data_IF_377551291890
#
_entry.id   IF_377551291890
#
_cell.length_a   1.000
_cell.length_b   1.000
_cell.length_c   1.000
_cell.angle_alpha   90.00
_cell.angle_beta   90.00
_cell.angle_gamma   90.00
#
_symmetry.space_group_name_H-M   'P 1'
#
loop_
_entity.id
_entity.type
_entity.pdbx_description
1 polymer ?
#
# COMPACT_ATOMS: atom_id res chain seq x y z
N UNK A 1 7.84 -2.32 18.89
CA UNK A 1 6.46 -2.66 18.06
C UNK A 1 5.65 -2.32 18.53
N UNK A 2 5.46 -2.30 19.72
CA UNK A 2 3.92 -1.67 20.50
C UNK A 2 3.63 -0.03 20.14
N UNK A 3 5.10 0.64 19.90
CA UNK A 3 4.57 1.95 19.44
C UNK A 3 4.37 2.41 18.30
N UNK A 4 4.55 1.32 17.27
CA UNK A 4 3.97 1.05 15.82
C UNK A 4 2.64 1.22 16.27
N UNK A 5 2.51 -0.39 16.60
CA UNK A 5 0.79 -0.83 16.98
C UNK A 5 0.06 0.44 17.00
N UNK A 6 0.24 0.99 18.55
CA UNK A 6 -0.17 2.18 19.23
C UNK A 6 -0.41 3.98 18.00
N UNK A 7 0.64 3.40 16.98
CA UNK A 7 0.39 4.92 16.13
C UNK A 7 -0.59 4.01 15.37
N UNK A 8 -0.94 3.29 14.23
CA UNK A 8 -1.51 3.02 13.52
C UNK A 8 -2.96 2.31 13.84
N UNK A 9 -3.07 1.92 15.18
CA UNK A 9 -4.57 2.04 16.05
C UNK A 9 -4.73 3.24 16.40
N UNK A 10 -4.63 4.40 16.35
CA UNK A 10 -4.80 5.80 16.49
C UNK A 10 -4.91 6.87 15.36
N UNK A 11 -4.49 5.97 13.95
CA UNK A 11 -4.58 6.78 13.11
C UNK A 11 -4.20 5.51 11.77
N UNK A 12 -5.55 4.92 11.63
CA UNK A 12 -6.01 3.93 10.26
C UNK A 12 -5.49 4.81 9.43
N UNK A 13 -4.61 4.27 8.10
CA UNK A 13 -4.44 4.77 6.72
C UNK A 13 -5.60 4.82 6.43
N UNK A 14 -5.87 6.11 5.74
CA UNK A 14 -7.18 6.50 4.45
C UNK A 14 -8.19 7.25 5.38
N UNK A 15 -8.11 6.98 6.62
CA UNK A 15 -9.55 6.48 7.44
C UNK A 15 -10.37 8.36 7.42
N UNK A 16 -9.55 9.13 6.60
CA UNK A 16 -10.04 10.69 6.72
C UNK A 16 -10.26 10.74 4.93
N UNK A 17 -10.29 9.51 3.97
CA UNK A 17 -10.71 9.99 3.08
C UNK A 17 -12.19 9.80 2.69
N UNK A 18 -13.07 10.31 3.65
CA UNK A 18 -14.49 10.60 3.27
C UNK A 18 -14.95 11.21 4.23
N UNK A 19 -16.37 12.10 4.45
CA UNK A 19 -16.93 12.69 5.49
C UNK A 19 -18.43 12.11 5.77
N UNK A 20 -18.57 10.83 5.29
CA UNK A 20 -19.03 10.12 5.54
C UNK A 20 -19.18 9.06 6.94
N UNK A 21 -20.08 8.73 8.13
CA UNK A 21 -19.94 8.12 8.83
C UNK A 21 -19.24 6.58 8.41
N UNK A 22 -17.96 6.80 9.41
CA UNK A 22 -16.59 5.78 9.78
C UNK A 22 -17.53 3.97 9.45
N UNK A 23 -17.27 3.63 8.50
CA UNK A 23 -17.77 2.06 8.57
C UNK A 23 -18.94 1.58 7.49
N UNK A 24 -19.75 2.52 7.01
CA UNK A 24 -20.54 2.74 6.12
C UNK A 24 -20.40 2.76 4.58
N UNK A 25 -21.20 1.72 3.78
CA UNK A 25 -21.52 1.76 2.42
C UNK A 25 -20.57 3.28 1.44
N UNK A 26 -21.43 3.90 2.13
CA UNK A 26 -20.87 5.61 1.28
C UNK A 26 -19.53 5.83 1.69
N UNK A 27 -19.18 5.88 2.59
CA UNK A 27 -17.99 5.95 3.89
C UNK A 27 -16.54 5.20 2.87
N UNK A 28 -16.96 3.68 2.69
CA UNK A 28 -16.03 3.03 1.60
C UNK A 28 -16.47 3.18 0.54
N UNK A 29 -17.23 3.47 -0.32
CA UNK A 29 -17.44 4.19 -2.00
C UNK A 29 -16.09 5.63 -2.03
N UNK A 30 -16.63 5.79 -0.91
CA UNK A 30 -15.55 7.43 -1.24
C UNK A 30 -14.42 7.54 -0.80
N UNK A 31 -13.77 6.61 -0.19
CA UNK A 31 -12.71 6.52 0.38
C UNK A 31 -11.69 5.68 -1.29
N UNK A 32 -12.81 4.83 -1.54
CA UNK A 32 -11.98 3.65 -2.76
C UNK A 32 -11.86 4.53 -4.02
N UNK A 33 -13.04 5.41 -3.95
CA UNK A 33 -13.05 6.29 -5.27
C UNK A 33 -11.99 7.62 -4.92
N UNK A 34 -11.61 8.21 -3.84
CA UNK A 34 -10.23 9.25 -3.10
C UNK A 34 -9.00 8.14 -3.79
N UNK A 35 -8.64 7.03 -2.85
CA UNK A 35 -7.40 6.86 -2.90
C UNK A 35 -7.25 6.25 -4.60
N UNK A 36 -8.19 6.02 -5.29
CA UNK A 36 -7.40 5.33 -6.84
C UNK A 36 -7.92 6.68 -7.69
N UNK A 37 -8.40 7.97 -7.80
CA UNK A 37 -8.07 9.20 -7.94
C UNK A 37 -6.99 9.74 -7.59
N UNK A 38 -6.28 9.67 -6.51
CA UNK A 38 -5.36 10.26 -6.30
C UNK A 38 -3.81 9.83 -6.85
N UNK A 39 -3.78 8.59 -6.41
CA UNK A 39 -3.04 6.85 -6.38
C UNK A 39 -3.59 6.34 -7.75
N UNK A 40 -4.16 6.97 -8.83
CA UNK A 40 -4.93 6.43 -9.84
C UNK A 40 -3.92 5.16 -10.63
N UNK A 41 -2.25 4.61 -10.10
CA UNK A 41 -1.67 3.72 -10.79
C UNK A 41 -2.12 2.25 -9.81
N UNK A 42 -2.82 2.62 -8.65
CA UNK A 42 -2.74 1.29 -8.15
C UNK A 42 -3.16 0.16 -8.51
N UNK A 43 -4.86 0.58 -9.02
CA UNK A 43 -5.70 -0.38 -10.16
C UNK A 43 -4.27 -1.71 -11.29
N UNK A 44 -3.72 -0.83 -11.77
CA UNK A 44 -2.68 -1.44 -13.06
C UNK A 44 -1.55 -2.18 -12.48
N UNK A 45 -1.39 -1.62 -11.06
CA UNK A 45 0.12 -2.46 -10.31
C UNK A 45 -0.65 -3.50 -9.65
N UNK A 46 -1.90 -3.42 -8.94
CA UNK A 46 -2.41 -4.39 -8.30
C UNK A 46 -3.23 -5.90 -9.32
N UNK A 47 -4.02 -5.49 -10.47
CA UNK A 47 -3.83 -6.39 -11.26
C UNK A 47 -5.04 -7.28 -10.63
N UNK A 48 -6.28 -6.83 -10.31
CA UNK A 48 -6.79 -7.04 -9.32
C UNK A 48 -7.70 -8.32 -9.82
N UNK A 49 -7.89 -8.09 -10.84
CA UNK A 49 -8.46 -8.93 -12.33
C UNK A 49 -7.85 -10.25 -12.64
N UNK A 50 -6.56 -10.28 -12.36
CA UNK A 50 -5.67 -11.49 -12.66
C UNK A 50 -6.22 -12.76 -11.96
N UNK A 51 -6.41 -12.01 -10.53
CA UNK A 51 -6.28 -13.02 -8.97
C UNK A 51 -7.26 -14.29 -9.20
N UNK A 52 -8.53 -13.89 -10.14
CA UNK A 52 -9.67 -14.83 -10.20
C UNK A 52 -9.08 -16.29 -9.58
N UNK A 53 -9.86 -17.02 -8.62
CA UNK A 53 -9.36 -18.14 -8.33
C UNK A 53 -8.34 -18.38 -7.64
N UNK A 54 -7.28 -17.49 -7.48
CA UNK A 54 -5.87 -17.45 -6.73
C UNK A 54 -5.83 -17.35 -5.27
N UNK A 55 -5.02 -17.92 -4.67
CA UNK A 55 -4.33 -17.62 -3.52
C UNK A 55 -3.95 -16.05 -3.50
N UNK A 56 -4.24 -15.19 -2.48
CA UNK A 56 -3.38 -13.96 -2.38
C UNK A 56 -3.06 -13.68 -1.12
N UNK A 57 -2.57 -13.11 -0.49
CA UNK A 57 -2.33 -12.90 0.98
C UNK A 57 -1.98 -11.18 0.65
N UNK A 58 -2.79 -10.61 1.30
CA UNK A 58 -2.29 -8.83 1.45
C UNK A 58 -1.73 -8.82 2.79
N UNK A 59 -0.19 -8.40 2.67
CA UNK A 59 0.51 -7.92 4.23
C UNK A 59 0.29 -6.06 4.13
N UNK A 60 -0.81 -5.62 5.69
CA UNK A 60 -0.93 -4.96 5.90
C UNK A 60 -2.46 -3.77 5.25
N UNK A 61 -3.66 -5.10 5.11
CA UNK A 61 -4.43 -4.31 4.87
C UNK A 61 -4.94 -3.46 4.50
N UNK A 62 -4.74 -2.55 6.14
CA UNK A 62 -5.34 -1.51 6.01
C UNK A 62 -6.86 -1.49 6.43
N UNK A 63 -7.54 -0.35 6.32
CA UNK A 63 -9.14 -0.28 6.29
C UNK A 63 -9.83 -1.15 5.22
N UNK A 64 -9.00 -1.70 4.45
CA UNK A 64 -9.28 -3.11 3.56
C UNK A 64 -9.87 -2.51 1.87
N UNK A 65 -9.13 -1.32 1.05
CA UNK A 65 -9.97 -0.81 0.12
C UNK A 65 -9.38 -1.68 -0.98
N UNK A 66 -7.89 -1.92 -0.77
CA UNK A 66 -7.32 -2.72 -1.86
C UNK A 66 -8.31 -4.22 -2.11
N UNK A 67 -8.28 -5.13 -0.94
CA UNK A 67 -8.69 -5.89 -0.28
C UNK A 67 -9.61 -6.29 -0.80
N UNK A 68 -11.18 -5.35 -0.64
CA UNK A 68 -11.94 -6.09 -1.62
C UNK A 68 -11.86 -5.79 -2.58
N UNK A 69 -11.32 -5.30 -3.65
CA UNK A 69 -10.92 -5.10 -5.04
C UNK A 69 -10.63 -6.25 -5.49
N UNK A 70 -9.89 -7.35 -4.67
CA UNK A 70 -9.18 -8.67 -4.87
C UNK A 70 -10.53 -9.68 -4.32
N UNK A 71 -11.08 -9.45 -3.66
CA UNK A 71 -12.40 -10.37 -3.49
C UNK A 71 -13.49 -9.95 -4.27
N UNK A 72 -13.56 -9.05 -4.96
CA UNK A 72 -14.60 -8.57 -5.67
C UNK A 72 -14.37 -9.44 -6.78
N UNK A 73 -13.07 -9.66 -7.48
CA UNK A 73 -12.40 -10.21 -8.63
C UNK A 73 -12.66 -11.26 -8.76
N UNK A 74 -13.34 -12.08 -7.28
CA UNK A 74 -12.82 -13.68 -7.43
C UNK A 74 -11.46 -14.25 -6.84
N UNK A 75 -10.74 -13.47 -6.03
CA UNK A 75 -9.37 -14.04 -5.40
C UNK A 75 -9.80 -15.08 -3.92
N UNK A 76 -9.59 -15.81 -3.20
CA UNK A 76 -9.06 -16.41 -2.36
C UNK A 76 -8.25 -15.53 -1.58
N UNK A 77 -8.58 -15.01 -0.71
CA UNK A 77 -8.42 -13.49 -0.30
C UNK A 77 -8.08 -13.94 1.26
N UNK A 78 -6.74 -13.32 1.54
CA UNK A 78 -6.10 -13.32 2.95
C UNK A 78 -5.66 -12.36 3.56
N UNK A 79 -6.10 -11.21 4.23
CA UNK A 79 -5.38 -10.40 5.07
C UNK A 79 -4.35 -10.55 6.01
N UNK A 80 -3.73 -9.95 6.21
CA UNK A 80 -3.14 -9.78 8.01
C UNK A 80 -2.85 -7.84 7.85
N UNK A 81 -2.74 -7.94 9.15
CA UNK A 81 -2.54 -6.52 9.83
C UNK A 81 -2.55 -6.77 11.40
N UNK A 82 -1.35 -5.45 11.27
CA UNK A 82 -1.16 -5.24 12.69
C UNK A 82 -1.64 -4.16 13.96
N UNK A 83 -2.75 -3.50 12.91
CA UNK A 83 -3.56 -2.58 13.58
C UNK A 83 -4.75 -3.48 14.29
N UNK A 84 -5.32 -3.12 15.53
CA UNK A 84 -6.71 -3.98 15.40
C UNK A 84 -8.03 -2.76 14.42
N UNK A 85 -7.46 -2.24 14.79
CA UNK A 85 -8.65 -0.97 14.60
C UNK A 85 -8.97 -1.16 13.11
N UNK A 86 -7.74 -0.86 12.21
CA UNK A 86 -7.38 -0.90 10.71
C UNK A 86 -8.24 -2.56 10.46
N UNK A 87 -7.93 -3.75 11.03
CA UNK A 87 -8.29 -5.23 10.60
C UNK A 87 -10.04 -4.93 10.78
N UNK A 88 -10.77 -4.54 11.81
CA UNK A 88 -11.96 -4.11 12.37
C UNK A 88 -12.46 -3.48 11.25
N UNK A 89 -12.26 -2.47 10.59
CA UNK A 89 -12.90 -1.84 9.47
C UNK A 89 -12.67 -2.49 8.13
N UNK A 90 -11.39 -3.33 7.68
CA UNK A 90 -11.05 -4.34 7.01
C UNK A 90 -12.61 -5.24 6.90
N UNK A 91 -12.64 -5.95 8.01
CA UNK A 91 -13.85 -7.06 8.37
C UNK A 91 -14.93 -6.25 7.83
N UNK A 92 -15.65 -5.34 8.85
CA UNK A 92 -16.68 -4.42 8.36
C UNK A 92 -16.98 -3.99 7.00
N UNK A 93 -16.18 -3.82 6.10
CA UNK A 93 -16.14 -3.58 4.87
C UNK A 93 -16.30 -4.73 3.88
N UNK A 94 -16.05 -5.99 4.55
CA UNK A 94 -16.27 -7.43 3.85
C UNK A 94 -17.63 -7.47 4.06
N UNK A 95 -18.12 -7.42 5.29
CA UNK A 95 -19.50 -7.49 5.66
C UNK A 95 -20.58 -6.80 4.78
N UNK A 96 -20.07 -5.32 4.70
CA UNK A 96 -21.01 -4.39 3.89
C UNK A 96 -21.16 -4.44 2.24
N UNK A 97 -20.22 -4.79 1.41
CA UNK A 97 -19.63 -5.85 0.59
C UNK A 97 -19.96 -6.72 -0.06
N UNK A 98 -20.78 -7.64 1.22
CA UNK A 98 -21.16 -9.13 1.23
C UNK A 98 -20.09 -10.21 0.53
N UNK A 99 -18.97 -9.86 0.82
CA UNK A 99 -17.36 -10.68 0.45
C UNK A 99 -17.05 -11.69 1.58
N UNK A 100 -16.32 -12.46 0.78
CA UNK A 100 -15.60 -13.69 1.96
C UNK A 100 -14.10 -12.78 1.55
N UNK A 101 -13.36 -13.53 3.16
CA UNK A 101 -12.05 -13.45 2.81
C UNK A 101 -11.27 -13.94 4.76
N UNK A 102 -10.36 -14.36 4.95
CA UNK A 102 -9.65 -14.44 5.92
C UNK A 102 -9.35 -13.58 6.29
N UNK A 103 -9.27 -13.18 7.85
CA UNK A 103 -8.46 -12.10 8.32
C UNK A 103 -7.56 -12.20 9.76
N UNK A 104 -6.21 -11.95 9.95
CA UNK A 104 -5.52 -12.14 10.86
C UNK A 104 -4.69 -10.71 11.81
N UNK A 105 -4.76 -10.94 12.30
CA UNK A 105 -4.08 -9.71 13.30
C UNK A 105 -2.49 -10.10 13.79
N UNK A 106 -1.82 -10.06 13.12
CA UNK A 106 -0.28 -10.60 13.07
C UNK A 106 0.53 -9.95 12.41
N UNK A 107 2.29 -9.63 13.23
CA UNK A 107 3.15 -9.04 12.98
C UNK A 107 3.78 -10.08 11.33
N UNK A 108 3.83 -9.25 10.55
CA UNK A 108 4.67 -9.96 9.46
C UNK A 108 6.11 -10.28 9.36
N UNK A 109 6.76 -9.56 10.33
CA UNK A 109 7.56 -10.25 10.77
C UNK A 109 8.17 -11.82 11.82
N UNK A 110 6.63 -12.05 11.92
CA UNK A 110 7.02 -13.49 13.09
C UNK A 110 6.39 -14.89 12.24
N UNK A 111 7.16 -15.21 11.67
CA UNK A 111 7.07 -16.17 10.89
C UNK A 111 6.13 -17.35 11.14
N UNK A 112 5.99 -17.45 12.58
CA UNK A 112 5.24 -18.54 13.68
C UNK A 112 4.24 -18.35 13.66
N UNK A 113 3.50 -17.25 13.74
CA UNK A 113 2.53 -16.54 13.40
C UNK A 113 1.83 -16.35 12.37
N UNK A 114 3.15 -16.33 11.13
CA UNK A 114 2.08 -16.40 9.86
C UNK A 114 2.67 -18.08 9.05
N UNK A 115 2.69 -18.90 9.88
CA UNK A 115 2.21 -20.74 9.56
C UNK A 115 1.16 -20.49 9.56
N UNK A 116 0.39 -19.83 10.66
CA UNK A 116 -1.06 -20.30 10.49
C UNK A 116 -2.20 -19.53 9.80
N UNK A 117 -1.48 -19.10 8.52
CA UNK A 117 -2.10 -18.35 7.75
C UNK A 117 -2.01 -19.13 6.54
N UNK A 118 -1.48 -20.00 6.47
CA UNK A 118 -1.02 -20.80 5.67
C UNK A 118 -0.09 -20.57 4.64
N UNK A 119 -0.34 -21.16 3.18
CA UNK A 119 1.14 -21.20 1.95
C UNK A 119 0.38 -21.47 0.72
N UNK A 120 1.67 -21.90 0.19
CA UNK A 120 1.24 -21.46 -1.09
C UNK A 120 0.63 -20.38 -2.12
N UNK A 121 0.79 -19.00 -1.84
CA UNK A 121 -0.06 -18.43 -2.21
C UNK A 121 0.56 -17.86 -3.81
N UNK A 122 -0.44 -17.36 -4.41
CA UNK A 122 -0.40 -17.66 -5.76
C UNK A 122 0.43 -15.72 -6.37
N UNK A 123 -0.02 -14.60 -5.18
CA UNK A 123 0.35 -13.18 -4.78
C UNK A 123 0.53 -13.22 -3.31
N UNK A 124 1.78 -12.54 -3.18
CA UNK A 124 1.82 -11.92 -2.13
C UNK A 124 1.93 -10.20 -2.40
N UNK A 125 0.58 -9.50 -1.79
CA UNK A 125 0.71 -7.83 -2.27
C UNK A 125 1.00 -7.25 -0.65
N UNK A 126 1.58 -6.51 -0.67
CA UNK A 126 1.65 -5.60 -0.10
C UNK A 126 2.04 -3.63 0.17
N UNK A 127 0.86 -2.99 0.15
CA UNK A 127 0.92 -1.31 -0.60
C UNK A 127 1.15 -0.41 0.37
N UNK A 128 2.56 0.00 0.64
CA UNK A 128 2.80 1.26 1.35
C UNK A 128 3.11 0.86 3.30
N UNK A 129 3.50 -0.81 3.19
CA UNK A 129 3.87 -1.13 4.77
C UNK A 129 5.03 -1.49 4.97
N UNK A 130 6.02 -2.37 4.43
CA UNK A 130 6.87 -2.70 4.68
C UNK A 130 8.33 -2.08 4.64
N UNK A 131 7.91 -0.62 4.53
CA UNK A 131 9.10 0.20 5.02
C UNK A 131 8.80 0.61 6.03
N UNK A 132 7.70 0.62 6.64
CA UNK A 132 7.47 0.74 8.11
C UNK A 132 7.90 0.06 9.15
N UNK A 133 8.31 -1.00 8.93
CA UNK A 133 8.65 -1.95 9.35
C UNK A 133 10.08 -1.93 10.22
N UNK A 134 10.53 -1.77 11.54
CA UNK A 134 11.88 -2.35 11.67
C UNK A 134 12.88 -3.42 11.03
N UNK A 135 12.51 -3.95 10.57
CA UNK A 135 13.29 -5.28 9.93
C UNK A 135 12.12 -5.48 8.47
N UNK A 136 12.55 -5.06 7.46
CA UNK A 136 11.62 -5.04 6.32
C UNK A 136 12.32 -6.37 5.68
N UNK A 137 13.28 -6.62 5.95
CA UNK A 137 14.16 -7.88 4.84
C UNK A 137 13.60 -9.73 5.34
N UNK A 138 13.24 -9.38 7.01
CA UNK A 138 12.26 -10.18 7.29
C UNK A 138 11.30 -10.48 7.12
N UNK A 139 10.42 -9.61 6.80
CA UNK A 139 9.04 -9.93 5.84
C UNK A 139 9.60 -10.58 4.90
N UNK A 140 10.32 -9.60 4.05
CA UNK A 140 10.46 -10.10 2.43
C UNK A 140 11.00 -11.63 2.33
N UNK A 141 11.95 -12.30 3.46
CA UNK A 141 12.35 -13.26 3.42
C UNK A 141 10.89 -14.32 4.35
N UNK A 142 10.23 -14.16 4.71
CA UNK A 142 8.87 -14.87 5.11
C UNK A 142 7.68 -14.62 3.77
N UNK A 143 8.19 -13.43 3.34
CA UNK A 143 7.33 -13.79 1.50
C UNK A 143 7.49 -15.29 0.37
N UNK A 144 9.06 -14.67 0.91
CA UNK A 144 9.94 -16.40 0.00
C UNK A 144 9.14 -17.25 0.55
N UNK A 145 9.36 -17.61 1.50
CA UNK A 145 9.01 -18.79 2.62
C UNK A 145 7.26 -19.37 1.97
N UNK A 146 6.49 -18.24 2.23
CA UNK A 146 5.02 -18.11 2.00
C UNK A 146 4.52 -18.48 0.18
N UNK A 147 5.27 -18.12 -0.57
CA UNK A 147 5.14 -17.69 -1.69
C UNK A 147 5.20 -19.56 -2.62
N UNK A 148 3.84 -20.12 -3.18
CA UNK A 148 4.44 -21.42 -4.02
C UNK A 148 5.44 -21.05 -5.13
N UNK A 149 6.21 -21.98 -5.16
CA UNK A 149 7.11 -21.99 -6.80
C UNK A 149 6.22 -21.42 -7.98
N UNK A 150 7.02 -19.82 -8.24
CA UNK A 150 6.76 -19.20 -9.69
C UNK A 150 5.47 -18.42 -9.11
N UNK A 151 5.15 -18.20 -7.51
CA UNK A 151 4.36 -17.22 -7.13
C UNK A 151 5.05 -15.98 -7.34
N UNK A 152 4.39 -14.72 -6.33
CA UNK A 152 4.49 -13.16 -7.25
C UNK A 152 4.42 -12.80 -6.24
N UNK A 153 5.30 -11.36 -5.90
CA UNK A 153 5.36 -10.69 -4.86
C UNK A 153 5.26 -9.47 -5.35
N UNK A 154 4.50 -8.86 -5.28
CA UNK A 154 3.83 -7.31 -5.71
C UNK A 154 4.58 -6.60 -4.54
N UNK A 155 5.15 -5.56 -3.87
CA UNK A 155 5.17 -4.39 -3.18
C UNK A 155 4.94 -3.02 -3.52
N UNK A 156 4.86 -1.97 -2.67
CA UNK A 156 4.88 -0.64 -2.81
C UNK A 156 5.85 -0.01 -1.85
N UNK A 157 7.01 0.12 -1.53
CA UNK A 157 7.44 1.28 -0.57
C UNK A 157 8.16 2.70 -1.48
N UNK A 158 8.47 3.42 -0.38
CA UNK A 158 8.60 4.87 -1.06
C UNK A 158 10.25 4.59 -1.10
N UNK A 159 10.33 5.79 -2.26
CA UNK A 159 11.34 6.07 -3.33
C UNK A 159 12.64 7.09 -2.34
N UNK A 160 13.78 6.41 -2.37
CA UNK A 160 14.91 7.94 -1.94
C UNK A 160 14.74 9.20 -2.95
N UNK A 161 14.87 8.60 -4.15
CA UNK A 161 14.90 9.55 -5.31
C UNK A 161 13.64 10.12 -5.64
N UNK A 162 12.93 10.70 -5.13
CA UNK A 162 12.18 11.48 -5.33
C UNK A 162 11.38 12.62 -4.96
N UNK A 163 10.49 13.36 -6.06
CA UNK A 163 9.93 14.57 -5.72
C UNK A 163 9.21 14.50 -3.92
N UNK A 164 8.94 14.22 -3.46
CA UNK A 164 8.70 13.80 -2.29
C UNK A 164 9.52 14.26 -1.34
N UNK A 165 10.52 13.26 -0.96
CA UNK A 165 11.71 13.39 -0.46
C UNK A 165 12.39 14.71 -0.60
N UNK A 166 12.75 15.25 -1.72
CA UNK A 166 12.98 16.29 -2.31
C UNK A 166 12.46 17.18 -1.23
N UNK A 167 11.24 17.35 -1.15
CA UNK A 167 10.87 18.69 -0.47
C UNK A 167 10.62 18.58 0.89
N UNK A 168 10.70 16.97 1.05
CA UNK A 168 11.03 17.11 3.18
C UNK A 168 11.83 17.42 3.46
N UNK A 169 13.29 16.98 2.52
CA UNK A 169 14.59 17.42 2.70
C UNK A 169 14.53 19.20 2.47
N UNK A 170 14.03 19.64 1.67
CA UNK A 170 13.86 21.00 1.47
C UNK A 170 13.09 22.02 2.90
N UNK A 171 12.39 21.22 4.17
CA UNK A 171 11.46 21.22 5.13
C UNK A 171 10.40 22.07 4.50
N UNK A 172 9.77 21.65 3.55
CA UNK A 172 8.71 21.84 3.17
C UNK A 172 7.77 21.21 3.75
N UNK A 173 6.24 20.90 3.79
CA UNK A 173 5.16 19.98 4.41
C UNK A 173 4.82 19.69 3.30
N UNK A 174 4.59 17.96 3.46
CA UNK A 174 4.03 17.10 2.17
C UNK A 174 2.69 16.29 2.73
N UNK A 175 1.55 16.01 1.72
CA UNK A 175 0.62 15.36 2.46
C UNK A 175 1.25 13.42 2.78
N UNK A 176 0.67 13.64 4.22
CA UNK A 176 1.10 11.79 4.70
C UNK A 176 2.42 11.82 4.48
N UNK A 177 3.68 12.88 4.56
CA UNK A 177 4.88 12.60 5.23
C UNK A 177 5.53 11.75 6.02
N UNK A 178 4.38 11.71 7.04
CA UNK A 178 4.44 10.97 8.16
C UNK A 178 5.56 11.05 9.16
N UNK A 179 5.55 12.38 9.27
CA UNK A 179 6.66 13.29 10.40
C UNK A 179 6.05 12.94 11.41
N UNK A 180 5.19 11.91 12.17
CA UNK A 180 4.97 11.32 13.16
C UNK A 180 5.54 9.55 13.46
N UNK A 181 5.56 9.09 11.81
CA UNK A 181 5.54 7.98 11.91
C UNK A 181 7.39 7.35 12.58
N UNK A 182 7.35 6.41 13.55
CA UNK A 182 8.87 6.32 13.80
C UNK A 182 9.59 5.32 12.80
N UNK A 183 8.85 4.51 12.22
CA UNK A 183 9.95 4.11 11.28
C UNK A 183 9.11 4.65 9.81
N UNK A 184 10.15 4.89 9.02
CA UNK A 184 9.38 5.33 7.50
C UNK A 184 10.65 5.37 6.86
N UNK A 185 11.12 4.09 5.91
CA UNK A 185 12.43 4.24 5.37
C UNK A 185 12.08 4.14 3.63
N UNK A 186 13.28 4.95 3.19
CA UNK A 186 13.10 5.32 1.73
C UNK A 186 14.04 4.54 0.77
N UNK A 187 13.91 4.11 -0.43
CA UNK A 187 14.86 3.15 -1.36
C UNK A 187 15.06 3.89 -2.31
N UNK A 188 16.27 3.14 -2.47
CA UNK A 188 16.78 3.35 -4.50
C UNK A 188 16.58 1.85 -4.91
N UNK A 189 16.84 2.39 -6.02
CA UNK A 189 16.79 1.08 -6.84
C UNK A 189 17.84 -0.58 -6.44
N UNK A 190 18.90 -0.45 -6.49
CA UNK A 190 20.20 -0.82 -5.88
C UNK A 190 20.05 -1.43 -4.52
N UNK A 191 19.01 -0.88 -3.87
CA UNK A 191 18.86 -1.57 -1.99
C UNK A 191 17.69 -2.38 -2.55
N UNK A 192 16.85 -2.18 -3.30
CA UNK A 192 15.55 -2.84 -3.91
C UNK A 192 16.21 -4.38 -4.52
N UNK A 193 17.25 -4.23 -5.44
CA UNK A 193 17.82 -5.23 -6.00
C UNK A 193 18.48 -6.16 -4.61
N UNK A 194 19.10 -5.72 -4.15
CA UNK A 194 19.72 -5.99 -2.36
C UNK A 194 19.02 -6.90 -2.25
N UNK A 195 17.45 -6.46 -1.17
CA UNK A 195 16.41 -6.75 -0.80
C UNK A 195 16.09 -8.08 -1.37
N UNK A 196 15.84 -7.93 -2.23
CA UNK A 196 14.88 -8.93 -3.06
C UNK A 196 16.01 -10.33 -4.23
N UNK A 197 17.32 -10.43 -3.48
CA UNK A 197 18.19 -10.93 -4.60
C UNK A 197 17.82 -12.32 -4.89
N UNK A 198 17.06 -12.77 -3.73
CA UNK A 198 16.27 -14.51 -4.17
C UNK A 198 15.43 -14.89 -4.98
N UNK A 199 14.95 -13.35 -5.14
CA UNK A 199 13.64 -13.63 -6.49
C UNK A 199 14.01 -12.93 -7.84
N UNK A 200 13.48 -13.51 -8.81
CA UNK A 200 13.48 -13.84 -10.27
C UNK A 200 12.68 -12.51 -10.80
N UNK A 201 12.94 -12.13 -11.97
CA UNK A 201 12.21 -10.95 -13.11
C UNK A 201 11.67 -9.89 -12.20
N UNK A 202 12.76 -9.35 -11.29
CA UNK A 202 12.76 -8.12 -10.49
C UNK A 202 12.34 -7.11 -11.89
N UNK A 203 11.16 -5.88 -11.22
CA UNK A 203 10.28 -5.22 -12.31
C UNK A 203 10.15 -3.85 -11.18
N UNK A 204 10.91 -2.55 -11.41
CA UNK A 204 10.24 -1.73 -10.59
C UNK A 204 9.74 -0.68 -11.26
N UNK A 205 8.61 -0.15 -11.70
CA UNK A 205 8.21 1.33 -12.17
C UNK A 205 7.86 2.31 -10.44
N UNK A 206 8.44 3.21 -11.10
CA UNK A 206 8.45 4.66 -10.04
C UNK A 206 7.25 5.43 -10.23
N UNK A 207 6.29 5.91 -9.73
CA UNK A 207 5.00 6.01 -9.87
C UNK A 207 4.51 7.54 -8.90
N UNK A 208 3.50 7.82 -9.10
CA UNK A 208 2.90 8.68 -8.24
C UNK A 208 3.87 10.60 -7.69
N UNK A 209 2.98 11.15 -7.64
CA UNK A 209 3.73 12.80 -7.47
C UNK A 209 2.42 13.09 -6.62
N UNK A 210 2.32 13.48 -5.67
CA UNK A 210 1.20 14.04 -4.88
C UNK A 210 0.96 15.68 -5.62
N UNK A 211 0.21 16.36 -6.40
CA UNK A 211 0.12 17.57 -7.32
C UNK A 211 -0.88 18.65 -6.34
N UNK A 212 -1.71 18.36 -5.52
CA UNK A 212 -2.51 19.18 -4.78
C UNK A 212 -1.96 19.91 -3.53
N UNK A 213 -2.69 21.15 -3.40
CA UNK A 213 -2.90 21.82 -2.56
C UNK A 213 -3.13 21.07 -1.21
N UNK A 214 -1.98 21.00 -0.04
CA UNK A 214 -2.68 20.40 1.02
C UNK A 214 -3.66 20.65 2.00
N UNK A 215 -3.85 22.02 2.08
CA UNK A 215 -4.83 22.81 2.64
C UNK A 215 -6.23 22.58 1.73
N UNK A 216 -6.23 22.52 1.25
CA UNK A 216 -7.60 22.42 -0.17
C UNK A 216 -7.90 20.78 0.11
N UNK A 217 -6.65 19.48 0.09
CA UNK A 217 -6.94 18.58 -0.52
C UNK A 217 -7.50 18.31 0.92
N UNK A 218 -7.17 18.91 2.20
CA UNK A 218 -7.52 18.02 3.66
C UNK A 218 -9.32 18.70 3.37
N UNK A 219 -9.98 19.56 2.82
CA UNK A 219 -11.07 19.93 2.42
C UNK A 219 -11.82 18.82 1.48
N UNK A 220 -11.43 17.91 0.72
CA UNK A 220 -12.01 17.25 -0.29
C UNK A 220 -11.90 18.17 -1.41
N UNK A 221 -10.98 19.22 -2.01
CA UNK A 221 -10.92 19.76 -3.31
C UNK A 221 -9.66 19.87 -3.60
N UNK A 222 -9.86 19.21 -4.88
CA UNK A 222 -8.40 19.02 -5.72
C UNK A 222 -7.79 20.10 -6.60
N UNK A 223 -7.36 21.18 -6.15
CA UNK A 223 -6.77 22.29 -6.34
C UNK A 223 -5.30 22.04 -6.27
N UNK A 224 -4.74 21.60 -7.42
CA UNK A 224 -2.95 21.20 -7.99
C UNK A 224 -2.80 22.75 -7.31
N UNK A 225 -1.02 22.19 -7.02
CA UNK A 225 -0.19 22.99 -7.02
C UNK A 225 0.05 24.23 -8.39
N UNK A 226 0.79 25.66 -8.22
CA UNK A 226 1.02 26.12 -9.27
C UNK A 226 1.51 25.75 -10.50
N UNK A 227 2.38 25.18 -9.98
CA UNK A 227 3.24 24.59 -10.82
C UNK A 227 3.44 23.09 -11.67
N UNK A 228 2.08 22.55 -10.76
CA UNK A 228 1.67 21.30 -12.30
C UNK A 228 0.26 21.44 -12.57
N UNK A 229 -0.32 22.67 -12.41
CA UNK A 229 -1.57 23.39 -13.09
C UNK A 229 -1.57 22.97 -14.13
N UNK A 230 0.16 23.89 -14.89
CA UNK A 230 0.11 24.60 -16.06
C UNK A 230 1.10 23.59 -16.80
N UNK A 231 1.71 22.62 -16.10
CA UNK A 231 2.22 21.37 -16.68
C UNK A 231 1.85 20.57 -17.86
N UNK A 232 2.43 20.62 -18.87
CA UNK A 232 1.52 19.69 -19.77
C UNK A 232 1.95 18.35 -19.67
N UNK A 233 0.67 17.40 -19.22
CA UNK A 233 0.42 15.74 -18.69
C UNK A 233 1.15 14.90 -19.46
N UNK A 234 2.16 15.18 -20.74
CA UNK A 234 3.33 14.11 -20.91
C UNK A 234 4.61 14.44 -20.42
N UNK A 235 5.05 16.05 -19.88
CA UNK A 235 6.07 16.13 -18.86
C UNK A 235 5.38 15.67 -17.40
N UNK A 236 4.23 15.74 -17.10
CA UNK A 236 3.99 15.32 -15.48
C UNK A 236 4.33 13.66 -15.72
N UNK A 237 3.48 12.89 -16.58
CA UNK A 237 3.80 12.04 -15.99
C UNK A 237 5.60 11.92 -16.93
N UNK A 238 6.03 11.98 -16.85
CA UNK A 238 7.30 11.89 -17.26
C UNK A 238 8.54 12.04 -16.04
N UNK A 239 7.68 13.08 -15.45
CA UNK A 239 8.17 13.38 -14.23
C UNK A 239 8.23 13.01 -12.77
N UNK A 240 6.75 12.22 -12.87
CA UNK A 240 5.85 10.92 -12.29
C UNK A 240 7.09 9.41 -12.30
N UNK A 241 7.52 9.01 -13.56
CA UNK A 241 8.43 8.05 -13.61
C UNK A 241 9.54 7.81 -13.47
N UNK A 242 9.98 9.16 -13.14
CA UNK A 242 11.50 9.54 -12.72
C UNK A 242 11.54 10.17 -11.03
N UNK A 243 10.73 10.37 -10.74
CA UNK A 243 10.58 11.44 -9.56
C UNK A 243 9.06 10.76 -8.64
N UNK A 244 8.81 9.83 -9.11
CA UNK A 244 7.48 9.67 -8.16
C UNK A 244 7.60 8.53 -6.77
N UNK A 245 7.08 9.05 -5.70
CA UNK A 245 6.79 8.96 -4.31
C UNK A 245 7.03 7.19 -4.48
N UNK A 246 6.09 6.52 -5.31
CA UNK A 246 6.02 4.76 -5.03
C UNK A 246 6.86 4.12 -6.17
N UNK A 247 7.82 3.02 -5.41
CA UNK A 247 8.64 2.39 -5.75
C UNK A 247 7.49 0.69 -5.94
N UNK A 248 6.73 0.63 -6.92
CA UNK A 248 5.93 -0.12 -7.26
C UNK A 248 6.72 -1.38 -8.12
N UNK A 249 7.23 -2.74 -7.26
CA UNK A 249 7.92 -4.10 -7.27
C UNK A 249 7.04 -5.14 -7.68
N UNK A 250 7.49 -5.29 -8.89
CA UNK A 250 6.69 -7.17 -9.15
C UNK A 250 8.09 -7.66 -9.17
N UNK A 251 8.09 -9.06 -8.40
CA UNK A 251 9.43 -9.96 -8.77
C UNK A 251 8.48 -11.49 -8.16
N UNK A 252 8.91 -12.19 -9.02
CA UNK A 252 8.65 -13.91 -8.82
C UNK A 252 10.16 -15.08 -8.27
N UNK A 253 9.03 -16.00 -7.17
CA UNK A 253 9.54 -16.79 -6.05
C UNK A 253 10.62 -17.87 -7.22
#
# INVERSE_FOLDING_TARGET
MDEIINYWNKQPCNIRHSSCEVGTKEYFDEDEARKYFVESHIPGFAEFNKWNGKKVLEIGCGIGTDAVNFAKNGAEYTGIELSDTSLELTKKRFDVFQLKGSFFNIDAQNLAELSSVGGDFDLIYSFGVIHHSPDPQKIIDNCMQLLKPGGVLKIMVYAENSWKKMMIDGGLDQYEAQSNCQVAFTYTNDQIHKMLCEFRNIQIQQDHIFSYKIPDYKQYRYVKEDWFEHMPDNIFKGLEKKLGWHLCITCQK
#
